data_IF_632903285894
#
_entry.id   IF_632903285894
#
_cell.length_a   1.000
_cell.length_b   1.000
_cell.length_c   1.000
_cell.angle_alpha   90.00
_cell.angle_beta   90.00
_cell.angle_gamma   90.00
#
_symmetry.space_group_name_H-M   'P 1'
#
loop_
_entity.id
_entity.type
_entity.pdbx_description
1 polymer ?
#
# COMPACT_ATOMS: atom_id res chain seq x y z
N UNK A 1 10.06 18.19 3.41
CA UNK A 1 10.98 17.46 4.10
C UNK A 1 9.67 17.24 5.09
N UNK A 2 9.68 15.77 5.17
CA UNK A 2 8.88 15.34 6.14
C UNK A 2 9.82 14.63 7.48
N UNK A 3 8.97 15.34 8.87
CA UNK A 3 9.67 14.91 9.80
C UNK A 3 8.91 14.22 10.78
N UNK A 4 9.05 12.74 10.96
CA UNK A 4 8.07 11.96 11.74
C UNK A 4 9.22 11.89 13.19
N UNK A 5 8.37 11.83 14.26
CA UNK A 5 8.86 12.15 15.90
C UNK A 5 9.02 10.24 15.81
N UNK A 6 10.69 9.85 16.50
CA UNK A 6 11.54 8.91 16.30
C UNK A 6 10.93 8.76 18.52
N UNK A 7 10.02 7.48 18.74
CA UNK A 7 9.68 7.04 19.76
C UNK A 7 11.11 6.90 20.30
N UNK A 8 11.45 7.67 21.55
CA UNK A 8 12.73 6.69 22.41
C UNK A 8 12.86 5.08 22.56
N UNK A 9 11.83 4.43 22.68
CA UNK A 9 12.11 3.18 23.20
C UNK A 9 11.98 2.75 21.82
N UNK A 10 11.68 3.15 20.69
CA UNK A 10 11.58 2.50 19.13
C UNK A 10 13.10 1.53 18.98
N UNK A 11 12.61 0.53 18.92
CA UNK A 11 13.56 -0.49 18.26
C UNK A 11 14.15 -0.14 16.86
N UNK A 12 13.42 0.48 15.87
CA UNK A 12 13.52 0.65 14.53
C UNK A 12 14.85 2.31 14.85
N UNK A 13 15.23 2.50 15.76
CA UNK A 13 16.12 3.41 16.18
C UNK A 13 17.36 3.01 16.64
N UNK A 14 17.48 1.86 16.87
CA UNK A 14 18.22 0.88 17.04
C UNK A 14 18.63 -0.15 16.26
N UNK A 15 20.39 0.00 16.45
CA UNK A 15 21.06 -0.56 15.46
C UNK A 15 20.69 -1.95 15.01
N UNK A 16 20.28 -2.56 16.36
CA UNK A 16 19.61 -3.77 16.46
C UNK A 16 18.06 -4.13 15.97
N UNK A 17 17.24 -3.11 16.11
CA UNK A 17 15.51 -3.40 15.38
C UNK A 17 16.02 -2.98 13.89
N UNK A 18 16.75 -2.04 13.39
CA UNK A 18 17.08 -2.12 11.84
C UNK A 18 17.70 -2.83 11.33
N UNK A 19 18.69 -4.04 12.18
CA UNK A 19 19.44 -5.17 11.46
C UNK A 19 18.15 -6.11 11.66
N UNK A 20 17.66 -6.37 12.95
CA UNK A 20 16.06 -7.09 12.71
C UNK A 20 15.26 -7.11 11.20
N UNK A 21 14.72 -5.81 11.28
CA UNK A 21 13.87 -5.59 10.37
C UNK A 21 14.66 -6.17 9.04
N UNK A 22 15.47 -5.80 8.72
CA UNK A 22 16.27 -6.20 7.38
C UNK A 22 16.82 -7.50 7.02
N UNK A 23 16.59 -8.85 8.53
CA UNK A 23 16.88 -9.36 8.11
C UNK A 23 15.37 -10.12 8.06
N UNK A 24 14.34 -10.17 8.22
CA UNK A 24 13.30 -10.91 8.09
C UNK A 24 12.80 -10.08 6.97
N UNK A 25 13.08 -8.90 6.06
CA UNK A 25 12.51 -8.85 4.87
C UNK A 25 13.59 -9.93 3.90
N UNK A 26 14.95 -9.64 3.77
CA UNK A 26 15.96 -10.71 3.17
C UNK A 26 15.24 -12.24 3.30
N UNK A 27 14.77 -12.76 4.64
CA UNK A 27 14.38 -13.82 4.60
C UNK A 27 12.64 -14.06 3.96
N UNK A 28 12.19 -12.98 4.15
CA UNK A 28 11.04 -12.57 3.60
C UNK A 28 11.19 -13.02 1.71
N UNK A 29 11.87 -11.87 1.16
CA UNK A 29 12.69 -12.22 -0.63
C UNK A 29 12.61 -13.66 -0.49
N UNK A 30 13.94 -14.52 0.03
CA UNK A 30 14.79 -15.31 -0.43
C UNK A 30 13.68 -16.62 -0.34
N UNK A 31 12.53 -16.65 0.76
CA UNK A 31 11.71 -17.40 0.60
C UNK A 31 11.12 -17.18 -0.50
N UNK A 32 10.10 -16.08 -0.85
CA UNK A 32 9.94 -15.67 -2.34
C UNK A 32 10.34 -16.25 -3.66
N UNK A 33 11.91 -16.27 -3.49
CA UNK A 33 12.47 -16.59 -4.78
C UNK A 33 12.55 -18.16 -4.65
N UNK A 34 12.16 -18.81 -3.66
CA UNK A 34 12.27 -20.07 -3.78
C UNK A 34 11.24 -20.86 -4.02
N UNK A 35 10.26 -20.09 -3.74
CA UNK A 35 8.61 -20.84 -4.49
C UNK A 35 8.88 -21.37 -6.39
N UNK A 36 8.20 -22.70 -6.24
CA UNK A 36 8.20 -22.70 -7.85
C UNK A 36 7.22 -22.06 -8.58
N UNK A 37 8.13 -21.74 -9.80
CA UNK A 37 6.95 -20.19 -10.16
C UNK A 37 6.06 -21.28 -11.06
N UNK A 38 4.70 -20.18 -11.30
CA UNK A 38 3.74 -20.73 -11.98
C UNK A 38 2.77 -20.35 -11.26
N UNK A 39 2.57 -20.73 -9.65
CA UNK A 39 1.60 -20.55 -8.93
C UNK A 39 1.28 -18.71 -8.17
N UNK A 40 0.51 -18.04 -8.70
CA UNK A 40 0.83 -16.54 -8.59
C UNK A 40 -0.37 -16.66 -7.03
N UNK A 41 -0.92 -17.25 -6.90
CA UNK A 41 -2.15 -17.75 -5.82
C UNK A 41 -1.22 -17.86 -4.46
N UNK A 42 -0.23 -19.23 -4.29
CA UNK A 42 0.59 -19.62 -3.68
C UNK A 42 1.48 -18.34 -3.27
N UNK A 43 2.06 -17.42 -4.52
CA UNK A 43 2.94 -16.39 -4.01
C UNK A 43 2.07 -15.22 -3.43
N UNK A 44 1.19 -15.01 -3.46
CA UNK A 44 0.37 -13.82 -3.01
C UNK A 44 -0.16 -14.34 -1.43
N UNK A 45 -0.35 -15.30 -0.72
CA UNK A 45 -0.46 -15.79 0.25
C UNK A 45 0.55 -16.08 1.34
N UNK A 46 1.61 -16.01 0.65
CA UNK A 46 3.01 -16.44 1.36
C UNK A 46 3.26 -14.54 1.18
N UNK A 47 2.85 -14.13 0.38
CA UNK A 47 3.33 -12.79 0.85
C UNK A 47 2.45 -11.88 1.67
N UNK A 48 0.65 -12.11 1.78
CA UNK A 48 0.22 -11.50 3.03
C UNK A 48 0.38 -11.83 4.20
N UNK A 49 0.91 -13.20 4.55
CA UNK A 49 1.07 -13.56 5.65
C UNK A 49 2.70 -13.05 6.56
N UNK A 50 3.33 -12.80 5.62
CA UNK A 50 5.19 -11.66 5.74
C UNK A 50 4.97 -11.01 5.95
N UNK A 51 4.11 -10.14 5.18
CA UNK A 51 3.53 -8.45 5.50
C UNK A 51 2.37 -8.21 6.76
N UNK A 52 2.02 -9.05 7.02
CA UNK A 52 1.13 -9.29 8.03
C UNK A 52 2.45 -9.72 9.57
N UNK A 53 3.27 -10.25 9.26
CA UNK A 53 4.05 -10.20 10.65
C UNK A 53 5.08 -9.63 10.74
N UNK A 54 5.53 -8.99 9.75
CA UNK A 54 6.61 -7.92 9.57
C UNK A 54 5.76 -6.61 10.40
N UNK A 55 4.39 -6.22 10.01
CA UNK A 55 4.18 -4.61 10.25
C UNK A 55 2.85 -5.13 11.08
N UNK A 56 2.38 -6.15 11.59
CA UNK A 56 1.95 -6.40 12.79
C UNK A 56 0.10 -5.52 12.60
N UNK A 57 -0.19 -5.32 10.96
CA UNK A 57 -1.96 -5.22 11.13
C UNK A 57 -2.17 -6.07 11.05
N UNK A 58 -3.64 -6.11 11.68
CA UNK A 58 -4.82 -6.77 11.66
C UNK A 58 -5.18 -7.62 10.64
N UNK A 59 -5.28 -7.05 9.54
CA UNK A 59 -5.35 -7.56 7.98
C UNK A 59 -5.15 -6.77 6.88
N UNK A 60 -4.29 -8.08 5.99
CA UNK A 60 -3.33 -7.64 4.95
C UNK A 60 -4.22 -8.54 4.04
N UNK A 61 -4.19 -7.82 2.97
CA UNK A 61 -4.71 -8.18 1.80
C UNK A 61 -4.15 -7.93 0.25
N UNK A 62 -4.39 -8.36 -0.50
CA UNK A 62 -4.17 -8.31 -2.11
C UNK A 62 -5.32 -7.79 -2.90
N UNK A 63 -5.33 -6.83 -3.50
CA UNK A 63 -6.10 -6.14 -4.71
C UNK A 63 -5.88 -6.82 -5.83
N UNK A 64 -6.75 -6.95 -6.77
CA UNK A 64 -5.96 -7.23 -8.03
C UNK A 64 -7.09 -6.40 -8.82
N UNK A 65 -6.55 -5.41 -9.98
CA UNK A 65 -7.49 -5.05 -10.76
C UNK A 65 -7.50 -5.92 -12.17
N UNK A 66 -8.93 -6.06 -12.54
CA UNK A 66 -9.31 -6.60 -13.76
C UNK A 66 -9.25 -5.28 -14.65
N UNK A 67 -9.81 -5.75 -15.85
CA UNK A 67 -9.58 -5.68 -16.96
C UNK A 67 -10.52 -3.92 -17.52
N UNK A 68 -11.69 -4.42 -17.00
CA UNK A 68 -12.71 -3.45 -16.70
C UNK A 68 -12.30 -2.65 -15.30
N UNK A 69 -11.22 -2.47 -14.93
CA UNK A 69 -10.96 -1.78 -14.03
C UNK A 69 -11.21 -2.08 -12.39
N UNK A 70 -12.13 -2.71 -12.07
CA UNK A 70 -12.56 -3.20 -11.05
C UNK A 70 -11.59 -3.81 -10.35
N UNK A 71 -11.28 -3.76 -8.54
CA UNK A 71 -10.94 -4.78 -7.76
C UNK A 71 -11.43 -6.09 -7.02
N UNK A 72 -11.00 -6.65 -7.23
CA UNK A 72 -11.32 -8.15 -6.31
C UNK A 72 -10.18 -8.35 -5.49
N UNK A 73 -10.83 -8.38 -4.40
CA UNK A 73 -9.46 -9.25 -3.21
C UNK A 73 -9.36 -10.89 -3.25
N UNK A 74 -8.07 -11.11 -3.74
CA UNK A 74 -7.75 -12.09 -4.07
C UNK A 74 -7.14 -13.23 -3.08
N UNK A 75 -6.53 -12.23 -2.08
CA UNK A 75 -5.82 -13.13 -0.68
C UNK A 75 -5.87 -12.49 0.20
N UNK A 76 -6.24 -13.06 1.70
CA UNK A 76 -6.02 -12.17 2.66
C UNK A 76 -5.63 -12.72 3.79
N UNK A 77 -5.14 -11.93 4.85
CA UNK A 77 -4.14 -12.69 6.27
C UNK A 77 -5.05 -12.08 7.22
N UNK A 78 -5.64 -12.33 8.33
CA UNK A 78 -5.98 -11.66 9.16
C UNK A 78 -6.38 -12.23 10.50
N UNK A 79 -6.51 -10.94 11.41
CA UNK A 79 -7.08 -11.49 12.70
C UNK A 79 -8.80 -12.62 12.49
N UNK A 80 -8.19 -13.21 13.61
CA UNK A 80 -9.66 -14.85 13.79
C UNK A 80 -10.86 -13.59 13.88
N UNK A 81 -10.78 -12.57 14.51
CA UNK A 81 -12.93 -12.16 15.02
C UNK A 81 -12.73 -10.95 14.08
N UNK A 82 -12.41 -10.98 12.53
CA UNK A 82 -12.33 -9.77 11.79
C UNK A 82 -13.39 -11.04 10.81
N UNK A 83 -14.19 -9.96 10.29
CA UNK A 83 -14.92 -10.84 9.03
C UNK A 83 -14.22 -10.66 7.62
N UNK A 84 -14.03 -12.31 7.06
CA UNK A 84 -13.53 -12.16 5.46
C UNK A 84 -13.69 -10.73 4.31
N UNK A 85 -12.81 -10.83 3.77
CA UNK A 85 -13.33 -10.41 2.53
C UNK A 85 -13.21 -10.88 1.27
N UNK A 86 -12.34 -11.87 1.40
CA UNK A 86 -12.01 -13.11 0.07
C UNK A 86 -12.76 -13.12 -1.24
N UNK A 87 -12.57 -12.81 -2.25
CA UNK A 87 -13.49 -12.84 -3.46
C UNK A 87 -15.01 -11.60 -3.57
N UNK A 88 -14.74 -11.00 -2.61
CA UNK A 88 -15.49 -9.42 -2.58
C UNK A 88 -15.12 -8.29 -4.01
N UNK A 89 -15.47 -8.47 -5.19
CA UNK A 89 -15.36 -6.79 -6.36
C UNK A 89 -15.81 -5.69 -5.54
N UNK A 90 -15.19 -4.98 -5.39
CA UNK A 90 -15.04 -3.73 -5.76
C UNK A 90 -15.03 -2.68 -6.86
N UNK A 91 -16.04 -1.51 -6.94
CA UNK A 91 -16.20 -0.81 -8.29
C UNK A 91 -14.75 0.44 -8.53
N UNK A 92 -14.78 0.59 -9.53
CA UNK A 92 -13.76 1.60 -10.27
C UNK A 92 -13.65 3.22 -9.65
N UNK A 93 -14.48 3.25 -8.68
CA UNK A 93 -14.93 4.51 -8.38
C UNK A 93 -14.24 4.85 -6.86
N UNK A 94 -13.91 3.21 -6.05
CA UNK A 94 -13.29 3.52 -4.59
C UNK A 94 -11.98 3.63 -5.14
N UNK A 95 -10.88 3.25 -5.97
CA UNK A 95 -9.98 3.24 -5.82
C UNK A 95 -9.74 4.44 -7.42
N UNK A 96 -10.05 5.61 -7.04
CA UNK A 96 -9.87 6.43 -8.54
C UNK A 96 -8.59 6.36 -9.32
N UNK A 97 -9.07 6.31 -11.02
CA UNK A 97 -7.48 6.23 -11.63
C UNK A 97 -6.44 6.85 -11.60
N UNK A 98 -6.50 8.64 -10.79
CA UNK A 98 -5.47 8.77 -10.22
C UNK A 98 -5.12 8.38 -8.92
N UNK A 99 -5.33 8.00 -7.84
CA UNK A 99 -4.69 7.58 -7.09
C UNK A 99 -4.19 6.15 -7.44
N UNK A 100 -4.49 5.51 -8.29
CA UNK A 100 -3.48 4.37 -8.98
C UNK A 100 -2.64 4.87 -9.63
N UNK A 101 -2.86 6.28 -10.77
CA UNK A 101 -1.28 6.97 -11.30
C UNK A 101 -0.29 7.24 -10.29
N UNK A 102 -0.83 7.96 -9.27
CA UNK A 102 -0.10 8.49 -8.08
C UNK A 102 0.87 7.30 -7.18
N UNK A 103 -0.23 5.92 -7.24
CA UNK A 103 0.77 4.59 -6.35
C UNK A 103 1.91 4.41 -7.47
N UNK A 104 1.78 4.55 -8.48
CA UNK A 104 3.17 4.34 -9.43
C UNK A 104 4.32 4.85 -9.15
N UNK A 105 4.09 6.40 -8.58
CA UNK A 105 5.22 7.30 -8.08
C UNK A 105 5.34 7.23 -6.98
N UNK A 106 4.29 6.76 -5.74
CA UNK A 106 4.86 6.34 -4.68
C UNK A 106 4.27 4.82 -4.22
N UNK A 107 4.97 4.19 -4.08
CA UNK A 107 4.70 2.43 -4.22
C UNK A 107 4.04 2.35 -2.60
N UNK A 108 4.61 3.69 -1.49
CA UNK A 108 4.11 3.16 -0.43
C UNK A 108 3.23 4.45 0.53
N UNK A 109 1.89 4.43 0.77
CA UNK A 109 1.18 5.10 1.37
C UNK A 109 0.70 4.63 2.52
N UNK A 110 0.60 5.52 3.83
CA UNK A 110 0.67 4.96 5.24
C UNK A 110 -0.35 6.07 5.88
N UNK A 111 -1.59 5.72 6.59
CA UNK A 111 -2.57 6.47 6.85
C UNK A 111 -2.38 6.02 8.56
N UNK A 112 -2.03 6.59 9.45
CA UNK A 112 -2.28 6.30 10.96
C UNK A 112 -3.29 6.09 11.64
N UNK A 113 -3.89 7.60 11.16
CA UNK A 113 -5.18 7.41 11.88
C UNK A 113 -6.25 8.32 10.99
N UNK A 114 -7.30 7.50 10.36
CA UNK A 114 -8.38 8.38 9.37
C UNK A 114 -9.08 9.30 10.17
N UNK A 115 -9.35 9.46 11.61
CA UNK A 115 -9.89 10.38 12.30
C UNK A 115 -9.63 11.50 12.70
N UNK A 116 -8.11 11.81 12.71
CA UNK A 116 -7.61 12.53 13.31
C UNK A 116 -7.41 13.93 12.05
N UNK A 117 -7.73 15.05 12.65
CA UNK A 117 -7.76 16.68 11.90
C UNK A 117 -6.81 16.22 10.94
N UNK A 118 -7.07 16.74 9.82
CA UNK A 118 -5.85 17.65 8.80
C UNK A 118 -4.93 19.06 9.38
N UNK A 119 -4.35 18.99 9.08
CA UNK A 119 -3.36 19.83 9.55
C UNK A 119 -3.11 20.70 8.34
N UNK A 120 -2.97 22.32 7.87
CA UNK A 120 -3.04 22.67 7.07
C UNK A 120 -1.39 23.12 6.96
N UNK A 121 -0.73 23.12 5.68
CA UNK A 121 0.86 23.13 5.41
C UNK A 121 0.20 25.13 5.45
N UNK A 122 1.25 25.98 5.64
CA UNK A 122 1.69 27.47 6.02
C UNK A 122 2.54 27.43 4.31
N UNK A 123 1.95 28.12 3.76
CA UNK A 123 2.98 28.43 2.39
C UNK A 123 2.81 29.77 2.07
N UNK A 124 4.24 30.78 1.63
CA UNK A 124 4.12 31.82 1.17
C UNK A 124 3.38 32.03 0.34
N UNK A 125 2.75 33.32 0.19
CA UNK A 125 1.31 34.54 -0.81
C UNK A 125 2.39 34.25 -2.00
N UNK A 126 3.51 34.51 -2.42
CA UNK A 126 4.24 34.39 -3.29
C UNK A 126 3.87 33.19 -4.62
N UNK A 127 3.46 32.08 -3.76
CA UNK A 127 3.65 30.59 -4.67
C UNK A 127 1.79 30.77 -5.29
N UNK A 128 2.14 31.37 -6.46
CA UNK A 128 1.13 31.01 -7.59
C UNK A 128 0.11 29.54 -7.50
N UNK A 129 0.34 28.36 -6.69
CA UNK A 129 -0.22 27.22 -6.59
C UNK A 129 0.01 26.57 -5.04
N UNK A 130 -0.77 26.31 -4.83
CA UNK A 130 -0.87 25.07 -3.41
C UNK A 130 0.60 24.08 -3.79
N UNK A 131 1.13 24.31 -2.57
CA UNK A 131 2.27 22.82 -2.57
C UNK A 131 1.86 21.91 -3.14
N UNK A 132 2.72 21.01 -3.77
CA UNK A 132 2.34 19.54 -4.74
C UNK A 132 3.16 18.19 -3.53
N UNK A 133 1.90 17.86 -2.36
CA UNK A 133 2.41 16.89 -1.39
C UNK A 133 2.30 15.65 -1.81
N UNK A 134 2.45 15.18 -3.04
CA UNK A 134 2.26 13.76 -3.60
C UNK A 134 3.71 13.11 -3.22
N UNK A 135 4.82 13.62 -3.15
CA UNK A 135 5.46 12.76 -2.11
C UNK A 135 5.76 12.92 -0.98
N UNK A 136 4.94 13.26 -0.13
CA UNK A 136 4.86 13.41 1.15
C UNK A 136 4.53 12.21 1.79
N UNK A 137 5.37 11.52 2.89
CA UNK A 137 4.98 10.44 3.67
C UNK A 137 4.15 11.20 4.91
N UNK A 138 3.74 12.12 4.96
CA UNK A 138 2.75 13.06 5.98
C UNK A 138 1.73 13.28 5.29
N UNK A 139 1.01 12.84 4.08
CA UNK A 139 -0.01 13.49 3.10
C UNK A 139 -1.04 13.23 3.72
N UNK A 140 -2.36 13.96 4.04
CA UNK A 140 -3.56 13.61 4.72
C UNK A 140 -4.35 12.74 3.41
N UNK A 141 -5.47 11.50 4.14
CA UNK A 141 -6.19 11.12 3.11
C UNK A 141 -7.56 12.01 2.44
N UNK A 142 -7.58 11.99 1.48
CA UNK A 142 -8.95 12.83 1.10
C UNK A 142 -10.11 12.15 2.07
N UNK A 143 -10.91 13.20 2.25
CA UNK A 143 -12.45 13.11 3.34
C UNK A 143 -12.75 11.85 2.60
N UNK A 144 -13.15 11.74 1.55
CA UNK A 144 -13.95 10.46 0.89
C UNK A 144 -13.23 9.06 1.00
N UNK A 145 -11.96 8.82 0.98
CA UNK A 145 -11.35 8.00 1.73
C UNK A 145 -11.10 7.69 3.07
N UNK A 146 -10.88 8.95 4.05
CA UNK A 146 -11.31 8.79 5.29
C UNK A 146 -12.86 8.11 5.70
N UNK A 147 -13.49 8.46 5.27
CA UNK A 147 -15.09 8.05 5.08
C UNK A 147 -15.12 6.87 4.98
N UNK A 148 -14.43 5.99 3.83
CA UNK A 148 -14.56 4.47 3.57
C UNK A 148 -14.00 3.54 4.48
N UNK A 149 -12.66 4.71 5.14
CA UNK A 149 -11.97 3.46 6.28
C UNK A 149 -12.93 3.50 7.39
N UNK A 150 -13.36 4.64 7.81
CA UNK A 150 -15.05 4.62 8.78
C UNK A 150 -15.16 3.76 8.64
N UNK A 151 -16.32 3.51 7.28
CA UNK A 151 -17.11 2.43 6.94
C UNK A 151 -17.12 1.51 7.16
N UNK A 152 -15.52 0.80 6.38
CA UNK A 152 -14.52 -0.61 6.72
C UNK A 152 -14.47 -1.00 7.81
N UNK A 153 -14.46 0.03 8.96
CA UNK A 153 -14.15 -0.30 10.36
C UNK A 153 -12.33 -0.14 10.31
N UNK A 154 -11.73 0.42 9.39
CA UNK A 154 -10.14 0.52 9.09
C UNK A 154 -10.07 1.84 9.67
N UNK A 155 -9.58 1.80 11.02
CA UNK A 155 -8.31 3.01 11.48
C UNK A 155 -7.20 3.48 11.09
N UNK A 156 -6.75 2.65 10.94
CA UNK A 156 -5.02 2.86 10.17
C UNK A 156 -4.75 2.27 8.55
N UNK A 157 -4.18 2.57 7.63
CA UNK A 157 -4.29 1.43 6.81
C UNK A 157 -2.48 2.22 5.97
N UNK A 158 -1.99 0.69 5.40
CA UNK A 158 -0.80 1.17 4.59
C UNK A 158 -0.88 0.12 3.19
N UNK A 159 -0.97 0.86 2.33
CA UNK A 159 -1.63 0.53 0.54
C UNK A 159 0.18 0.52 -0.22
N UNK A 160 0.23 -0.72 -0.34
CA UNK A 160 1.82 -0.77 -1.17
C UNK A 160 1.45 -1.30 -2.73
N UNK A 161 1.92 -0.51 -3.65
CA UNK A 161 1.90 -0.59 -4.60
C UNK A 161 2.57 -1.86 -5.24
N UNK A 162 2.29 -3.45 -5.81
CA UNK A 162 2.74 -3.89 -6.47
C UNK A 162 2.97 -3.62 -8.22
N UNK A 163 3.99 -3.45 -8.65
CA UNK A 163 4.25 -2.69 -10.17
C UNK A 163 4.73 -4.07 -10.89
N UNK A 164 4.06 -4.29 -12.20
CA UNK A 164 4.70 -5.62 -13.26
C UNK A 164 4.95 -4.77 -13.96
N UNK A 165 6.42 -4.52 -14.40
CA UNK A 165 7.05 -4.14 -15.88
C UNK A 165 6.63 -5.47 -16.78
N UNK A 166 5.63 -5.28 -17.57
CA UNK A 166 5.55 -5.73 -18.97
C UNK A 166 6.89 -5.32 -19.83
N UNK A 167 8.29 -6.03 -19.75
CA UNK A 167 9.54 -6.21 -20.57
C UNK A 167 9.05 -6.04 -22.36
N UNK A 168 8.69 -5.08 -22.70
CA UNK A 168 8.88 -4.84 -24.50
C UNK A 168 9.84 -3.50 -24.79
N UNK A 169 10.75 -5.17 -24.57
CA UNK A 169 11.46 -4.69 -25.77
C UNK A 169 10.99 -4.75 -26.66
N UNK A 170 9.91 -3.64 -27.67
CA UNK A 170 10.16 -3.14 -28.82
C UNK A 170 9.10 -2.32 -29.25
N UNK A 171 9.76 -1.38 -29.87
CA UNK A 171 8.74 0.08 -30.21
C UNK A 171 7.63 -0.36 -30.56
N UNK A 172 6.46 -0.30 -30.02
CA UNK A 172 5.02 -0.44 -30.63
C UNK A 172 4.65 -0.09 -29.45
N UNK A 173 3.60 0.59 -29.56
CA UNK A 173 2.53 1.18 -28.31
C UNK A 173 1.56 0.07 -27.95
N UNK A 174 1.71 -0.70 -27.50
CA UNK A 174 1.02 -0.99 -26.19
C UNK A 174 0.26 -0.52 -25.49
N UNK A 175 -0.74 -0.18 -25.15
CA UNK A 175 -1.22 0.32 -24.37
C UNK A 175 -2.21 -0.13 -23.07
N UNK A 176 -1.63 -0.92 -22.97
CA UNK A 176 -1.81 -2.08 -21.40
C UNK A 176 -0.92 -1.51 -20.22
N UNK A 177 -1.88 -0.98 -19.37
CA UNK A 177 -1.38 -0.46 -18.17
C UNK A 177 -0.55 -1.49 -17.75
N UNK A 178 0.47 -1.11 -16.83
CA UNK A 178 1.24 -2.27 -16.13
C UNK A 178 0.29 -2.60 -15.05
N UNK A 179 0.51 -4.02 -14.54
CA UNK A 179 -0.57 -4.48 -13.69
C UNK A 179 -0.13 -3.75 -12.28
N UNK A 180 -0.65 -3.16 -12.04
CA UNK A 180 -1.09 -2.69 -10.06
C UNK A 180 -1.69 -3.48 -8.97
N UNK A 181 -1.40 -4.07 -8.77
CA UNK A 181 -1.79 -4.29 -7.16
C UNK A 181 -1.67 -3.27 -6.01
N UNK A 182 -2.96 -3.22 -5.23
CA UNK A 182 -2.40 -2.74 -3.86
C UNK A 182 -2.90 -3.65 -2.84
#
# INVERSE_FOLDING_TARGET
>A
MDLKPARAEDPALSIVGVVQFQKLVIQAISLLQTLLGGDVHLLCDTIVDHVRELTCYDHVMVYQFHEDEHSEMVVESKCNDLNPYMGLHYPTIDIPQASRFLFKQNCVCMIVDYSTTPVYVIQDERLVQPLYLVGSTLCAPHDYHAQYMSNMGSIASLAMAVIINSGNEDGGRSSSPPGLAI
#
